data_IF_557792035700
#
_entry.id   IF_557792035700
#
_cell.length_a   1.000
_cell.length_b   1.000
_cell.length_c   1.000
_cell.angle_alpha   90.00
_cell.angle_beta   90.00
_cell.angle_gamma   90.00
#
_symmetry.space_group_name_H-M   'P 1'
#
loop_
_entity.id
_entity.type
_entity.pdbx_description
1 polymer ?
#
# COMPACT_ATOMS: atom_id res chain seq x y z
N UNK A 1 7.35 17.11 -0.43
CA UNK A 1 7.06 16.73 -1.63
C UNK A 1 5.75 16.58 -1.99
N UNK A 2 5.50 17.07 -3.84
CA UNK A 2 4.21 17.09 -3.74
C UNK A 2 3.45 15.50 -3.91
N UNK A 3 2.29 15.87 -4.20
CA UNK A 3 2.02 14.19 -4.03
C UNK A 3 1.65 13.33 -5.41
N UNK A 4 2.66 11.88 -4.41
CA UNK A 4 3.40 11.00 -5.57
C UNK A 4 1.61 10.67 -6.13
N UNK A 5 2.43 10.19 -7.70
CA UNK A 5 1.35 9.34 -8.69
C UNK A 5 1.60 7.96 -8.51
N UNK A 6 0.08 7.26 -7.52
CA UNK A 6 0.34 5.63 -7.38
C UNK A 6 -0.80 5.17 -8.45
N UNK A 7 -0.76 5.55 -9.55
CA UNK A 7 -1.93 5.32 -10.20
C UNK A 7 -1.49 3.15 -10.76
N UNK A 8 -0.56 3.54 -10.45
CA UNK A 8 0.31 1.87 -11.27
C UNK A 8 1.13 1.19 -9.79
N UNK A 9 0.91 1.65 -8.66
CA UNK A 9 1.49 1.23 -7.53
C UNK A 9 1.03 0.29 -6.77
N UNK A 10 1.67 -0.87 -6.32
CA UNK A 10 1.27 -2.01 -5.87
C UNK A 10 1.28 -1.84 -4.28
N UNK A 11 0.60 -1.64 -3.68
CA UNK A 11 -0.11 -0.95 -2.08
C UNK A 11 0.84 -2.49 -1.32
N UNK A 12 1.15 -2.50 -0.16
CA UNK A 12 1.57 -3.70 0.51
C UNK A 12 0.63 -2.92 2.56
N UNK A 13 0.27 -3.84 3.13
CA UNK A 13 0.03 -3.45 4.74
C UNK A 13 0.85 -4.54 5.37
N UNK A 14 1.10 -4.23 6.50
CA UNK A 14 1.30 -5.31 7.52
C UNK A 14 0.40 -6.29 7.60
N UNK A 15 0.20 -7.62 7.91
CA UNK A 15 -0.64 -8.42 8.10
C UNK A 15 -1.11 -8.54 9.85
N UNK A 16 -2.04 -8.64 10.15
CA UNK A 16 -2.44 -8.82 11.31
C UNK A 16 -2.54 -7.42 12.26
N UNK A 17 -2.19 -6.00 11.50
CA UNK A 17 -2.69 -5.04 12.07
C UNK A 17 -4.34 -4.07 11.77
N UNK A 18 -4.90 -4.55 12.37
CA UNK A 18 -6.37 -3.90 12.54
C UNK A 18 -5.96 -2.60 12.87
N UNK A 19 -6.31 -1.82 11.51
CA UNK A 19 -6.41 -0.53 11.56
C UNK A 19 -5.02 0.17 10.83
N UNK A 20 -4.44 -0.61 10.81
CA UNK A 20 -2.87 0.00 10.24
C UNK A 20 -2.88 1.13 9.08
N UNK A 21 -2.73 2.15 9.36
CA UNK A 21 -2.45 3.34 8.83
C UNK A 21 -1.33 3.47 7.78
N UNK A 22 -0.46 2.64 8.17
CA UNK A 22 0.92 2.68 7.65
C UNK A 22 0.54 1.70 5.99
N UNK A 23 0.63 2.61 4.89
CA UNK A 23 0.72 1.26 3.82
C UNK A 23 2.15 1.88 3.20
N UNK A 24 2.60 0.94 2.43
CA UNK A 24 3.91 1.27 1.64
C UNK A 24 3.77 0.79 -0.07
N UNK A 25 3.62 1.91 -0.81
CA UNK A 25 3.09 1.42 -2.48
C UNK A 25 4.47 1.30 -2.92
N UNK A 26 4.88 0.19 -4.09
CA UNK A 26 5.45 0.16 -4.72
C UNK A 26 5.43 0.54 -6.38
N UNK A 27 6.13 1.28 -6.73
CA UNK A 27 6.42 2.45 -8.06
C UNK A 27 6.54 1.15 -8.91
N UNK A 28 6.36 1.39 -10.49
CA UNK A 28 7.08 0.24 -11.72
C UNK A 28 8.73 0.53 -11.57
N UNK A 29 8.88 1.50 -11.17
CA UNK A 29 10.87 1.67 -11.17
C UNK A 29 10.76 1.42 -10.11
N UNK A 30 10.29 0.34 -8.96
CA UNK A 30 10.78 0.24 -7.77
C UNK A 30 10.83 1.19 -7.07
N UNK A 31 10.69 2.25 -7.14
CA UNK A 31 10.63 3.45 -5.92
C UNK A 31 9.59 2.93 -4.71
N UNK A 32 9.71 2.77 -3.39
CA UNK A 32 8.76 2.65 -2.54
C UNK A 32 8.39 4.12 -1.65
N UNK A 33 7.71 4.19 -1.98
CA UNK A 33 6.77 5.32 -1.02
C UNK A 33 5.71 4.90 0.43
N UNK A 34 6.09 5.45 1.37
CA UNK A 34 5.45 5.02 2.69
C UNK A 34 3.96 6.48 2.79
N UNK A 35 3.42 5.51 3.02
CA UNK A 35 1.90 6.73 3.61
C UNK A 35 2.01 6.25 4.96
N UNK A 36 2.29 7.45 5.51
CA UNK A 36 2.27 7.43 7.41
C UNK A 36 0.70 7.53 7.62
N UNK A 37 0.23 8.67 6.52
CA UNK A 37 -1.48 8.81 7.00
C UNK A 37 -1.84 8.82 5.76
N UNK A 38 -3.24 8.92 5.48
CA UNK A 38 -3.98 9.35 4.63
C UNK A 38 -3.86 10.64 3.94
N UNK A 39 -2.77 10.80 2.63
CA UNK A 39 -1.93 12.18 2.02
C UNK A 39 -0.79 12.53 2.45
N UNK A 40 -0.20 11.71 3.72
CA UNK A 40 0.99 12.02 4.19
C UNK A 40 1.97 10.89 3.67
N UNK A 41 3.03 11.60 2.50
CA UNK A 41 3.83 10.90 1.90
C UNK A 41 5.38 10.75 2.06
N UNK A 42 6.53 9.59 2.33
CA UNK A 42 7.48 10.30 2.27
C UNK A 42 8.21 8.70 1.47
N UNK A 43 9.33 9.07 0.56
CA UNK A 43 10.02 7.91 -0.25
C UNK A 43 10.79 7.25 1.05
N UNK A 44 10.61 6.04 0.92
CA UNK A 44 11.18 5.18 2.02
C UNK A 44 12.83 5.06 1.22
N UNK A 45 13.92 5.37 1.74
CA UNK A 45 15.44 5.38 1.41
C UNK A 45 15.72 3.80 2.36
N UNK A 46 15.00 3.24 2.75
CA UNK A 46 15.95 2.19 3.63
C UNK A 46 14.97 0.68 3.41
N UNK A 47 13.92 0.98 2.48
CA UNK A 47 13.55 -0.23 2.83
C UNK A 47 13.14 -0.34 0.84
N UNK A 48 13.30 -1.35 0.45
CA UNK A 48 13.57 -2.16 -1.04
C UNK A 48 12.21 -2.72 -1.13
N UNK A 49 11.92 -2.62 -2.78
CA UNK A 49 10.59 -3.15 -3.09
C UNK A 49 10.70 -4.96 -2.88
N UNK A 50 11.84 -4.91 -2.93
CA UNK A 50 12.18 -6.35 -3.13
C UNK A 50 12.34 -6.95 -1.32
N UNK A 51 12.28 -5.92 -0.59
CA UNK A 51 12.18 -6.68 1.47
C UNK A 51 10.94 -6.57 1.01
N UNK A 52 9.87 -6.08 0.61
CA UNK A 52 8.37 -5.75 0.99
C UNK A 52 7.86 -7.24 0.45
N UNK A 53 8.56 -7.51 -0.89
CA UNK A 53 7.99 -8.97 -1.58
C UNK A 53 8.34 -10.25 -0.84
N UNK A 54 9.37 -10.31 -0.45
CA UNK A 54 9.91 -11.23 0.56
C UNK A 54 9.44 -11.52 1.79
N UNK A 55 8.69 -10.36 2.77
CA UNK A 55 8.68 -10.59 3.67
C UNK A 55 6.98 -11.15 4.48
N UNK A 56 6.67 -12.21 4.76
CA UNK A 56 5.30 -12.66 4.55
C UNK A 56 4.76 -11.85 5.50
N UNK A 57 5.17 -11.51 6.62
CA UNK A 57 4.19 -10.41 7.33
C UNK A 57 3.72 -8.94 6.32
N UNK A 58 3.25 -9.10 4.99
CA UNK A 58 3.24 -7.67 4.22
C UNK A 58 2.18 -8.63 3.15
N UNK A 59 1.30 -7.88 3.50
CA UNK A 59 0.20 -8.78 2.28
C UNK A 59 -0.07 -7.35 1.18
N UNK A 60 -0.12 -7.81 -0.05
CA UNK A 60 -0.64 -6.84 -0.69
C UNK A 60 -2.05 -6.74 -0.88
N UNK A 61 -1.92 -5.55 -1.21
CA UNK A 61 -3.63 -4.75 -1.28
C UNK A 61 -3.92 -4.86 -2.63
N UNK A 62 -4.59 -5.61 -3.22
CA UNK A 62 -4.98 -5.28 -4.77
C UNK A 62 -6.45 -3.90 -4.61
N UNK A 63 -5.82 -2.76 -5.49
CA UNK A 63 -6.48 -1.79 -5.66
C UNK A 63 -8.16 -1.48 -5.79
N UNK A 64 -8.99 -2.96 -5.28
CA UNK A 64 -10.56 -3.56 -5.66
C UNK A 64 -10.89 -3.52 -4.15
N UNK A 65 -10.65 -2.98 -3.00
CA UNK A 65 -11.02 -3.16 -1.90
C UNK A 65 -11.86 -2.01 -0.96
N UNK A 66 -11.96 -0.98 -2.01
CA UNK A 66 -13.25 0.15 -1.52
C UNK A 66 -14.67 0.32 -2.32
N UNK A 67 -15.09 -0.86 -2.16
CA UNK A 67 -16.88 -1.47 -2.47
C UNK A 67 -17.18 -2.31 -1.43
N UNK A 68 -17.42 -2.11 -0.34
CA UNK A 68 -18.15 -3.15 0.68
C UNK A 68 -19.33 -2.01 0.10
N UNK A 69 -20.77 -2.71 -0.65
CA UNK A 69 -21.76 -1.86 -0.67
C UNK A 69 -22.83 -2.91 -1.36
N UNK A 70 -23.15 -4.14 -0.52
CA UNK A 70 -23.82 -4.85 0.06
C UNK A 70 -25.30 -4.34 -0.85
N UNK A 71 -25.94 -5.36 -1.92
CA UNK A 71 -27.37 -5.34 -2.11
C UNK A 71 -26.82 -6.60 -3.70
N UNK A 72 -27.79 -7.69 -3.30
CA UNK A 72 -28.56 -8.40 -2.76
C UNK A 72 -29.38 -9.71 -3.04
N UNK A 73 -28.93 -10.70 -2.21
CA UNK A 73 -30.18 -12.04 -2.42
C UNK A 73 -31.14 -11.87 -3.20
N UNK A 74 -31.03 -12.30 -4.60
CA UNK A 74 -32.31 -13.22 -5.15
C UNK A 74 -31.71 -14.38 -5.91
#
# INVERSE_FOLDING_TARGET
MDKPDLTEATTYVVAGQSGAVDRWHVLPDMTVIYERRPGEFEEARVLTASTLRDRPSWVEVSAGQADDGRLGRL
#
